data_IF_414376546717
#
_entry.id   IF_414376546717
#
_cell.length_a   1.000
_cell.length_b   1.000
_cell.length_c   1.000
_cell.angle_alpha   90.00
_cell.angle_beta   90.00
_cell.angle_gamma   90.00
#
_symmetry.space_group_name_H-M   'P 1'
#
loop_
_entity.id
_entity.type
_entity.pdbx_description
1 polymer ?
#
# COMPACT_ATOMS: atom_id res chain seq x y z
N UNK A 1 11.49 -8.70 -1.59
CA UNK A 1 11.01 -9.35 -0.97
C UNK A 1 9.48 -8.65 -1.97
N UNK A 2 8.51 -9.38 -2.64
CA UNK A 2 8.03 -8.85 -3.50
C UNK A 2 6.18 -8.72 -3.30
N UNK A 3 6.47 -7.36 -2.93
CA UNK A 3 4.68 -6.75 -2.48
C UNK A 3 4.01 -7.06 -4.18
N UNK A 4 3.10 -7.84 -3.84
CA UNK A 4 1.92 -7.70 -5.32
C UNK A 4 0.55 -7.69 -5.18
N UNK A 5 -0.39 -7.46 -6.24
CA UNK A 5 -2.15 -8.06 -5.85
C UNK A 5 -2.44 -8.60 -4.80
N UNK A 6 -3.19 -8.66 -4.55
CA UNK A 6 -3.84 -9.19 -3.22
C UNK A 6 -3.16 -9.18 -1.71
N UNK A 7 -2.17 -8.84 -1.79
CA UNK A 7 -0.91 -8.56 -0.84
C UNK A 7 -1.89 -7.38 0.59
N UNK A 8 -1.77 -8.04 1.69
CA UNK A 8 -2.10 -7.28 3.02
C UNK A 8 -0.82 -6.22 3.62
N UNK A 9 -1.11 -5.36 3.68
CA UNK A 9 -0.29 -4.17 4.40
C UNK A 9 -0.85 -3.29 5.02
N UNK A 10 -0.37 -2.50 6.29
CA UNK A 10 -0.31 -1.74 6.85
C UNK A 10 0.68 -0.76 6.42
N UNK A 11 0.49 0.92 6.85
CA UNK A 11 1.02 1.93 6.45
C UNK A 11 0.30 2.90 7.57
N UNK A 12 1.81 3.94 7.45
CA UNK A 12 1.31 5.08 8.58
C UNK A 12 0.45 6.11 7.96
N UNK A 13 -0.71 6.56 8.34
CA UNK A 13 -1.65 8.27 8.18
C UNK A 13 -1.44 9.41 8.86
N UNK A 14 -0.86 9.89 9.16
CA UNK A 14 -0.22 10.52 10.17
C UNK A 14 0.49 9.60 10.99
N UNK A 15 0.03 9.86 12.38
CA UNK A 15 0.03 9.07 13.56
C UNK A 15 -0.94 7.53 13.76
N UNK A 16 -1.76 7.30 12.60
CA UNK A 16 -2.82 6.29 12.71
C UNK A 16 -2.23 5.33 11.87
N UNK A 17 -2.15 3.61 12.07
CA UNK A 17 -1.95 2.39 11.50
C UNK A 17 -3.30 2.23 10.55
N UNK A 18 -3.20 2.49 9.78
CA UNK A 18 -4.03 1.71 8.35
C UNK A 18 -3.42 0.72 7.93
N UNK A 19 -4.81 -0.28 7.60
CA UNK A 19 -4.34 -1.95 6.49
C UNK A 19 -5.37 -1.47 5.69
N UNK A 20 -4.59 -2.44 4.41
CA UNK A 20 -5.33 -2.29 3.32
C UNK A 20 -5.12 -3.42 2.26
N UNK A 21 -5.45 -3.81 1.24
CA UNK A 21 -4.88 -4.62 0.46
C UNK A 21 -4.36 -3.97 -1.13
N UNK A 22 -3.20 -4.77 -1.05
CA UNK A 22 -2.21 -4.16 -2.70
C UNK A 22 -3.12 -4.42 -3.71
N UNK A 23 -3.77 -3.16 -4.55
CA UNK A 23 -4.64 -4.05 -5.52
C UNK A 23 -3.36 -4.13 -7.63
N UNK A 24 -2.79 -2.87 -6.95
CA UNK A 24 -1.54 -3.26 -8.04
C UNK A 24 0.01 -2.42 -7.76
N UNK A 25 1.13 -3.01 -8.45
CA UNK A 25 2.29 -1.90 -8.06
C UNK A 25 2.92 -1.60 -9.25
N UNK A 26 2.86 -0.40 -9.70
CA UNK A 26 3.30 0.35 -10.33
C UNK A 26 4.63 0.68 -10.12
N UNK A 27 5.52 1.26 -11.13
CA UNK A 27 6.75 2.27 -11.48
C UNK A 27 6.83 3.25 -11.90
N UNK A 28 7.10 4.63 -10.86
CA UNK A 28 6.96 6.00 -10.99
C UNK A 28 8.27 6.24 -11.07
N UNK A 29 8.85 6.92 -11.86
CA UNK A 29 10.05 7.84 -12.10
C UNK A 29 10.91 6.83 -11.23
N UNK A 30 11.43 5.35 -11.54
CA UNK A 30 11.96 4.45 -11.26
C UNK A 30 11.87 3.82 -9.18
N UNK A 31 10.56 4.52 -8.95
CA UNK A 31 10.62 4.01 -7.62
C UNK A 31 9.23 2.89 -8.06
N UNK A 32 8.87 1.96 -7.10
CA UNK A 32 8.00 1.80 -7.22
C UNK A 32 6.96 1.64 -6.24
N UNK A 33 5.60 1.84 -6.55
CA UNK A 33 4.49 2.68 -5.41
C UNK A 33 3.51 1.47 -5.77
N UNK A 34 3.20 0.93 -4.63
CA UNK A 34 1.95 0.59 -4.96
C UNK A 34 0.21 1.26 -4.53
N UNK A 35 -0.50 0.58 -4.96
CA UNK A 35 -2.22 0.69 -5.15
C UNK A 35 -2.63 -0.14 -4.16
N UNK A 36 -3.38 0.68 -2.99
CA UNK A 36 -3.72 0.14 -1.93
C UNK A 36 -5.56 0.33 -1.56
N UNK A 37 -6.32 -0.49 -1.55
CA UNK A 37 -7.63 -0.41 -1.20
C UNK A 37 -7.67 -0.34 0.51
N UNK A 38 -8.35 0.67 1.35
CA UNK A 38 -7.84 0.63 2.05
C UNK A 38 -9.39 0.05 3.58
N UNK A 39 -8.94 -0.54 4.27
CA UNK A 39 -9.75 -1.28 4.83
C UNK A 39 -11.09 -0.65 5.51
N UNK A 40 -12.21 -0.97 5.42
CA UNK A 40 -13.12 0.16 5.76
C UNK A 40 -13.57 1.02 4.97
N UNK A 41 -12.91 1.60 4.78
CA UNK A 41 -13.44 3.24 3.77
C UNK A 41 -13.96 3.13 2.43
N UNK A 42 -13.29 1.81 1.67
CA UNK A 42 -13.42 1.24 0.31
C UNK A 42 -12.42 2.65 -0.62
N UNK A 43 -11.67 3.69 0.05
CA UNK A 43 -10.89 4.49 -0.54
C UNK A 43 -9.69 3.77 -1.22
N UNK A 44 -9.04 4.32 -2.40
CA UNK A 44 -7.45 3.48 -3.08
C UNK A 44 -6.40 4.77 -2.41
N UNK A 45 -5.44 4.40 -1.96
CA UNK A 45 -4.00 4.83 -1.54
C UNK A 45 -2.59 4.93 -2.62
N UNK A 46 -2.09 5.92 -3.43
CA UNK A 46 -0.90 5.12 -3.60
C UNK A 46 0.08 5.62 -2.54
N UNK A 47 1.01 4.86 -2.08
CA UNK A 47 1.98 4.71 -1.29
C UNK A 47 3.36 4.00 -2.15
N UNK A 48 4.74 4.38 -1.46
CA UNK A 48 5.92 3.96 -1.91
C UNK A 48 5.79 2.81 -0.77
N UNK A 49 6.44 1.44 -1.96
CA UNK A 49 6.16 0.14 -0.59
C UNK A 49 7.64 0.39 -0.13
N UNK A 50 8.33 1.14 -0.36
CA UNK A 50 9.33 0.84 1.19
C UNK A 50 8.33 1.80 2.21
N UNK A 51 7.51 2.38 2.72
CA UNK A 51 6.63 3.10 3.67
C UNK A 51 5.81 1.77 3.70
N UNK A 52 5.30 0.47 3.45
CA UNK A 52 4.55 0.03 3.35
C UNK A 52 5.07 -1.59 4.61
N UNK A 53 4.73 -1.52 5.44
CA UNK A 53 4.76 -3.10 6.52
C UNK A 53 3.55 -3.91 6.24
N UNK A 54 4.39 -5.36 5.76
CA UNK A 54 3.54 -6.49 5.58
C UNK A 54 2.66 -6.94 6.85
N UNK A 55 1.51 -6.94 6.64
CA UNK A 55 0.43 -7.81 7.80
C UNK A 55 0.60 -9.04 7.94
#
# INVERSE_FOLDING_TARGET
MDLQAGSRVSFYEGNTVRRGTVQAVETVEAMQVAVIKVDGTGETVKMPINALARG
#
